data_IF_090578565450
#
_entry.id   IF_090578565450
#
_cell.length_a   1.000
_cell.length_b   1.000
_cell.length_c   1.000
_cell.angle_alpha   90.00
_cell.angle_beta   90.00
_cell.angle_gamma   90.00
#
_symmetry.space_group_name_H-M   'P 1'
#
loop_
_entity.id
_entity.type
_entity.pdbx_description
1 polymer ?
#
# COMPACT_ATOMS: atom_id res chain seq x y z
N UNK A 1 -1.33 17.34 32.52
CA UNK A 1 -1.44 16.65 30.92
C UNK A 1 -2.52 17.01 29.87
N UNK A 2 -1.61 16.96 28.82
CA UNK A 2 -1.92 17.91 27.42
C UNK A 2 -3.12 16.43 27.19
N UNK A 3 -4.46 16.80 26.68
CA UNK A 3 -5.42 15.96 25.64
C UNK A 3 -4.77 15.57 24.46
N UNK A 4 -3.56 16.97 24.09
CA UNK A 4 -2.73 15.81 22.98
C UNK A 4 -1.94 15.15 22.72
N UNK A 5 -1.30 14.46 23.87
CA UNK A 5 0.13 14.13 24.40
C UNK A 5 0.12 12.49 23.34
N UNK A 6 -1.05 12.00 23.65
CA UNK A 6 -0.96 10.93 22.83
C UNK A 6 -0.52 11.15 21.34
N UNK A 7 -0.91 12.23 20.75
CA UNK A 7 -0.92 12.62 18.82
C UNK A 7 0.54 12.50 18.92
N UNK A 8 1.44 12.71 19.82
CA UNK A 8 3.21 13.65 19.50
C UNK A 8 4.03 12.99 20.42
N UNK A 9 3.58 12.41 21.62
CA UNK A 9 4.93 11.33 22.24
C UNK A 9 3.94 9.71 22.29
N UNK A 10 4.93 9.95 21.19
CA UNK A 10 4.35 8.07 20.54
C UNK A 10 5.64 7.04 21.02
N UNK A 11 5.50 5.86 21.72
CA UNK A 11 7.19 5.41 22.05
C UNK A 11 8.00 5.26 20.84
N UNK A 12 8.96 5.31 20.96
CA UNK A 12 9.86 4.74 19.76
C UNK A 12 10.14 3.52 19.62
N UNK A 13 9.56 3.00 18.37
CA UNK A 13 10.27 1.62 18.13
C UNK A 13 10.98 1.69 16.85
N UNK A 14 12.28 2.35 16.74
CA UNK A 14 12.43 2.63 15.44
C UNK A 14 14.28 1.60 14.96
N UNK A 15 14.85 1.25 16.40
CA UNK A 15 15.06 -0.26 16.16
C UNK A 15 14.79 -1.68 16.48
N UNK A 16 13.16 -1.43 17.16
CA UNK A 16 12.48 -2.75 16.89
C UNK A 16 11.89 -3.21 15.01
N UNK A 17 11.63 -1.96 14.48
CA UNK A 17 11.70 -1.90 13.10
C UNK A 17 12.44 -2.20 12.48
N UNK A 18 13.53 -1.96 12.78
CA UNK A 18 14.97 -2.37 11.70
C UNK A 18 15.07 -3.72 11.80
N UNK A 19 15.03 -3.87 13.35
CA UNK A 19 15.51 -5.59 13.50
C UNK A 19 14.48 -6.43 12.48
N UNK A 20 13.45 -5.49 12.83
CA UNK A 20 12.29 -6.85 11.79
C UNK A 20 12.26 -6.57 10.40
N UNK A 21 13.23 -5.63 9.61
CA UNK A 21 13.15 -5.39 8.42
C UNK A 21 14.32 -5.69 7.55
N UNK A 22 15.09 -5.99 9.01
CA UNK A 22 16.53 -6.50 8.43
C UNK A 22 16.60 -8.21 8.76
N UNK A 23 15.87 -8.78 9.49
CA UNK A 23 15.61 -10.09 9.65
C UNK A 23 14.91 -10.75 8.85
N UNK A 24 14.03 -10.31 7.76
CA UNK A 24 13.39 -10.88 6.71
C UNK A 24 14.19 -10.22 5.41
N UNK A 25 13.94 -12.25 4.56
CA UNK A 25 14.73 -12.14 3.09
C UNK A 25 13.61 -11.75 1.94
N UNK A 26 12.18 -11.74 2.61
CA UNK A 26 11.28 -11.24 1.49
C UNK A 26 11.78 -9.91 0.88
N UNK A 27 10.84 -9.62 -0.24
CA UNK A 27 11.59 -8.63 -1.09
C UNK A 27 10.24 -7.36 -0.31
N UNK A 28 11.25 -5.74 0.11
CA UNK A 28 11.16 -4.87 0.50
C UNK A 28 9.91 -4.54 0.74
N UNK A 29 8.97 -4.55 -0.01
CA UNK A 29 7.77 -3.78 -0.15
C UNK A 29 6.74 -4.89 0.51
N UNK A 30 7.57 -6.60 0.78
CA UNK A 30 6.15 -7.52 1.64
C UNK A 30 6.55 -6.84 2.84
N UNK A 31 8.08 -6.55 3.29
CA UNK A 31 8.28 -6.83 5.07
C UNK A 31 7.80 -6.58 6.12
N UNK A 32 6.81 -4.99 5.77
CA UNK A 32 6.24 -5.14 7.05
C UNK A 32 4.90 -5.58 7.17
N UNK A 33 4.67 -5.51 8.69
CA UNK A 33 3.83 -5.86 9.44
C UNK A 33 2.42 -6.42 8.40
N UNK A 34 1.66 -5.25 8.41
CA UNK A 34 0.42 -5.34 7.57
C UNK A 34 0.60 -5.72 6.09
N UNK A 35 1.57 -5.53 5.10
CA UNK A 35 1.84 -5.28 3.70
C UNK A 35 1.17 -6.79 2.98
N UNK A 36 0.40 -7.89 3.81
CA UNK A 36 -0.28 -8.69 3.25
C UNK A 36 -1.84 -8.26 3.11
N UNK A 37 -2.13 -6.95 3.77
CA UNK A 37 -3.21 -6.24 3.63
C UNK A 37 -2.75 -5.32 2.49
N UNK A 38 -1.89 -4.52 2.20
CA UNK A 38 -1.78 -3.21 1.52
C UNK A 38 -1.53 -3.63 0.41
N UNK A 39 -0.53 -4.43 0.41
CA UNK A 39 -0.02 -4.67 -1.29
C UNK A 39 -1.21 -5.50 -2.05
N UNK A 40 -2.19 -6.41 -1.41
CA UNK A 40 -3.17 -7.26 -3.04
C UNK A 40 -4.38 -6.05 -2.91
N UNK A 41 -5.02 -5.04 -1.79
CA UNK A 41 -5.78 -4.39 -1.32
C UNK A 41 -5.09 -3.03 -3.11
N UNK A 42 -4.06 -2.70 -2.91
CA UNK A 42 -3.24 -1.94 -3.97
C UNK A 42 -3.65 -2.66 -5.52
N UNK A 43 -2.94 -3.95 -5.72
CA UNK A 43 -2.85 -4.47 -6.57
C UNK A 43 -4.47 -4.92 -7.28
N UNK A 44 -5.25 -4.81 -6.79
CA UNK A 44 -6.88 -4.98 -7.14
C UNK A 44 -7.11 -3.85 -7.44
N UNK A 45 -6.96 -2.82 -7.04
CA UNK A 45 -7.45 -1.45 -7.28
C UNK A 45 -6.48 -0.96 -8.73
N UNK A 46 -5.37 -1.26 -8.52
CA UNK A 46 -4.62 -0.96 -9.62
C UNK A 46 -5.28 -1.66 -10.90
N UNK A 47 -5.11 -2.79 -10.77
CA UNK A 47 -5.75 -3.79 -12.23
C UNK A 47 -7.20 -3.27 -12.13
N UNK A 48 -8.12 -3.48 -11.53
CA UNK A 48 -9.28 -3.10 -12.15
C UNK A 48 -9.48 -1.56 -13.10
N UNK A 49 -8.69 0.02 -11.73
CA UNK A 49 -8.94 0.96 -12.79
C UNK A 49 -7.65 0.65 -14.52
N UNK A 50 -6.49 0.10 -14.35
CA UNK A 50 -6.43 -0.57 -15.70
C UNK A 50 -6.71 -1.17 -16.44
N UNK A 51 -8.10 -1.83 -16.15
CA UNK A 51 -8.95 -2.67 -16.92
C UNK A 51 -10.07 -1.72 -17.81
N UNK A 52 -10.57 -1.12 -16.77
CA UNK A 52 -11.32 0.07 -17.17
C UNK A 52 -10.62 1.14 -17.96
N UNK A 53 -9.55 1.70 -18.03
CA UNK A 53 -9.06 2.25 -19.16
C UNK A 53 -9.09 1.66 -20.38
N UNK A 54 -8.31 0.65 -19.87
CA UNK A 54 -8.05 -0.49 -21.74
C UNK A 54 -9.52 -0.38 -22.30
N UNK A 55 -10.88 -0.98 -21.18
CA UNK A 55 -11.76 -1.05 -22.09
C UNK A 55 -12.64 0.60 -22.54
N UNK A 56 -12.31 1.41 -21.84
CA UNK A 56 -12.66 2.93 -21.83
C UNK A 56 -12.10 2.97 -23.37
N UNK A 57 -10.55 2.83 -23.65
CA UNK A 57 -9.94 2.91 -24.83
C UNK A 57 -10.27 2.61 -25.95
N UNK A 58 -10.30 1.02 -25.79
CA UNK A 58 -11.14 0.03 -26.93
C UNK A 58 -12.02 0.96 -27.23
N UNK A 59 -13.01 1.11 -26.45
CA UNK A 59 -14.01 1.57 -26.71
C UNK A 59 -14.19 3.09 -28.13
N UNK A 60 -13.40 3.87 -26.73
CA UNK A 60 -12.87 5.19 -28.17
C UNK A 60 -12.46 5.24 -29.21
N UNK A 61 -11.79 4.49 -29.54
CA UNK A 61 -10.74 3.50 -30.50
C UNK A 61 -11.97 3.28 -31.94
N UNK A 62 -12.69 2.45 -31.26
CA UNK A 62 -13.68 2.07 -32.30
C UNK A 62 -14.55 2.95 -32.74
N UNK A 63 -14.84 4.21 -32.36
CA UNK A 63 -15.97 4.73 -32.25
C UNK A 63 -17.54 4.10 -32.04
N UNK A 64 -17.90 4.76 -30.90
CA UNK A 64 -19.01 4.25 -30.48
C UNK A 64 -20.31 4.42 -31.71
N UNK A 65 -21.47 3.30 -31.18
CA UNK A 65 -22.95 3.71 -31.48
C UNK A 65 -23.02 4.82 -29.94
#
# INVERSE_FOLDING_TARGET
>A
MSILSPLYNLPNHVTEKQRAYQASTKPLIWRGPRQHIYLPAFFTLFAAGMASTVYAAFHLAKGKN
#
